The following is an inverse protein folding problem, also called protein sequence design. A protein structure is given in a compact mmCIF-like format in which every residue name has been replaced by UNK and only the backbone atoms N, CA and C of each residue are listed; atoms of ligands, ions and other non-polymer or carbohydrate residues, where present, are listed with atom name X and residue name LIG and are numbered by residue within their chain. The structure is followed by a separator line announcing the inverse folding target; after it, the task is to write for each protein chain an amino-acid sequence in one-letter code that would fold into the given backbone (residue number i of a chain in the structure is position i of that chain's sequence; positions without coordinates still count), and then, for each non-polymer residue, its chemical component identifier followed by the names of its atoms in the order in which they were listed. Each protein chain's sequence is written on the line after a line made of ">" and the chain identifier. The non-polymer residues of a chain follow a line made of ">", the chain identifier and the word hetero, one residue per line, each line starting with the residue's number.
data_IF_013022888471
#
_entry.id   IF_013022888471
#
_cell.length_a   1.000
_cell.length_b   1.000
_cell.length_c   1.000
_cell.angle_alpha   90.00
_cell.angle_beta   90.00
_cell.angle_gamma   90.00
#
_symmetry.space_group_name_H-M   'P 1'
#
loop_
_entity.id
_entity.type
_entity.pdbx_description
1 polymer ?
#
# COMPACT_ATOMS: atom_id res chain seq x y z
N UNK A 1 -45.23 1.13 59.66
CA UNK A 1 -45.19 1.27 58.23
C UNK A 1 -45.25 1.68 56.80
N UNK A 2 -43.99 2.43 56.44
CA UNK A 2 -44.04 2.15 54.77
C UNK A 2 -42.61 3.03 54.56
N UNK A 3 -42.22 2.38 53.68
CA UNK A 3 -40.17 1.58 53.35
C UNK A 3 -39.99 2.73 52.14
N UNK A 4 -39.26 3.83 52.18
CA UNK A 4 -39.24 4.54 50.59
C UNK A 4 -38.47 3.35 49.67
N UNK A 5 -38.87 3.86 48.37
CA UNK A 5 -38.21 3.00 47.30
C UNK A 5 -36.97 3.49 46.93
N UNK A 6 -36.02 2.86 47.05
CA UNK A 6 -34.06 2.75 46.64
C UNK A 6 -34.37 2.66 45.62
N UNK A 7 -34.48 4.09 45.06
CA UNK A 7 -34.33 4.15 43.25
C UNK A 7 -32.81 3.12 42.55
N UNK A 8 -32.51 2.16 42.43
CA UNK A 8 -31.78 1.36 41.89
C UNK A 8 -31.48 2.34 40.41
N UNK A 9 -30.31 2.91 40.69
CA UNK A 9 -29.21 3.92 39.22
C UNK A 9 -29.08 2.36 39.30
N UNK A 10 -29.35 1.60 38.08
CA UNK A 10 -28.68 0.33 37.06
C UNK A 10 -28.02 1.43 36.03
N UNK A 11 -27.35 1.67 35.94
CA UNK A 11 -26.34 2.61 34.75
C UNK A 11 -26.63 1.74 33.59
N UNK A 12 -27.59 1.82 32.97
CA UNK A 12 -27.57 1.45 31.28
C UNK A 12 -26.32 1.57 30.69
N UNK A 13 -25.28 1.38 30.90
CA UNK A 13 -23.90 1.34 29.87
C UNK A 13 -24.04 0.20 29.45
N UNK A 14 -24.24 -0.09 27.64
CA UNK A 14 -24.43 -1.43 27.33
C UNK A 14 -25.15 -1.77 25.76
N UNK A 15 -25.71 -0.71 24.81
CA UNK A 15 -26.28 -0.63 24.04
C UNK A 15 -25.05 -0.33 23.08
N UNK A 16 -24.00 0.56 23.27
CA UNK A 16 -22.88 1.19 22.62
C UNK A 16 -22.06 0.23 22.06
N UNK A 17 -21.24 -0.44 23.22
CA UNK A 17 -20.40 -1.13 22.90
C UNK A 17 -20.89 -2.55 22.36
N UNK A 18 -21.48 -3.24 22.42
CA UNK A 18 -22.35 -4.19 21.18
C UNK A 18 -22.49 -3.64 20.37
N UNK A 19 -22.78 -2.53 19.99
CA UNK A 19 -22.48 -2.09 18.29
C UNK A 19 -21.41 -1.71 17.56
N UNK A 20 -20.61 -0.86 18.76
CA UNK A 20 -18.93 -0.84 18.16
C UNK A 20 -18.37 -2.19 18.17
N UNK A 21 -18.47 -3.02 18.91
CA UNK A 21 -18.19 -4.73 18.58
C UNK A 21 -18.32 -5.02 17.27
N UNK A 22 -19.82 -5.19 17.61
CA UNK A 22 -20.25 -5.49 15.71
C UNK A 22 -19.98 -4.56 14.54
N UNK A 23 -19.92 -3.73 14.86
CA UNK A 23 -18.95 -3.02 14.24
C UNK A 23 -17.73 -3.11 13.50
N UNK A 24 -16.97 -3.18 14.59
CA UNK A 24 -15.33 -3.78 14.14
C UNK A 24 -15.41 -4.94 14.09
N UNK A 25 -16.06 -5.90 14.46
CA UNK A 25 -16.34 -7.65 13.49
C UNK A 25 -16.56 -7.05 12.56
N UNK A 26 -17.13 -6.61 11.80
CA UNK A 26 -17.78 -6.30 10.27
C UNK A 26 -16.63 -5.88 9.65
N UNK A 27 -15.85 -4.51 10.07
CA UNK A 27 -14.77 -4.19 9.39
C UNK A 27 -13.78 -5.27 9.61
N UNK A 28 -13.31 -6.18 10.49
CA UNK A 28 -12.29 -6.85 10.93
C UNK A 28 -12.42 -7.91 9.27
N UNK A 29 -14.39 -8.59 8.91
CA UNK A 29 -14.84 -9.56 8.31
C UNK A 29 -14.15 -8.86 7.08
N UNK A 30 -14.07 -7.23 6.89
CA UNK A 30 -13.70 -6.73 5.39
C UNK A 30 -12.71 -6.39 4.95
N UNK A 31 -11.87 -5.81 6.13
CA UNK A 31 -10.48 -6.22 5.90
C UNK A 31 -10.04 -7.34 5.62
N UNK A 32 -10.12 -8.67 6.49
CA UNK A 32 -9.44 -9.78 6.07
C UNK A 32 -10.31 -10.00 4.30
N UNK A 33 -11.09 -9.69 4.34
CA UNK A 33 -11.55 -9.95 3.22
C UNK A 33 -10.35 -9.51 1.73
N UNK A 34 -10.65 -8.05 1.53
CA UNK A 34 -9.82 -7.04 1.47
C UNK A 34 -8.12 -8.02 1.00
N UNK A 35 -7.75 -8.25 2.06
CA UNK A 35 -6.20 -8.47 2.73
C UNK A 35 -5.96 -9.69 1.63
N UNK A 36 -6.78 -10.76 1.95
CA UNK A 36 -6.92 -11.93 1.27
C UNK A 36 -6.81 -12.15 -0.20
N UNK A 37 -7.04 -11.27 -0.81
CA UNK A 37 -7.50 -11.10 -2.35
C UNK A 37 -6.15 -10.48 -2.64
N UNK A 38 -5.38 -9.85 -1.48
CA UNK A 38 -3.50 -9.11 -1.96
C UNK A 38 -2.53 -10.35 -1.83
N UNK A 39 -3.18 -11.44 -0.93
CA UNK A 39 -1.96 -12.60 -0.33
C UNK A 39 -1.85 -13.14 -2.02
N UNK A 40 -2.57 -13.61 -2.69
CA UNK A 40 -2.90 -14.57 -4.06
C UNK A 40 -1.92 -13.82 -5.18
N UNK A 41 -1.18 -12.31 -5.55
CA UNK A 41 -0.53 -11.68 -6.19
C UNK A 41 0.62 -11.65 -5.77
N UNK A 42 1.40 -12.68 -5.78
CA UNK A 42 2.64 -12.63 -5.36
C UNK A 42 3.80 -11.51 -6.35
N UNK A 43 4.70 -10.95 -5.51
CA UNK A 43 5.41 -9.91 -6.28
C UNK A 43 6.25 -10.65 -7.01
N UNK A 44 6.26 -10.03 -8.61
CA UNK A 44 6.51 -10.18 -9.55
C UNK A 44 8.25 -10.18 -9.07
N UNK A 45 9.01 -11.42 -9.98
CA UNK A 45 10.33 -11.54 -9.77
C UNK A 45 11.19 -10.81 -10.99
N UNK A 46 10.52 -11.16 -12.12
CA UNK A 46 10.68 -10.23 -13.28
C UNK A 46 10.49 -9.60 -14.05
N UNK A 47 10.79 -8.77 -15.22
CA UNK A 47 9.63 -7.82 -16.01
C UNK A 47 8.61 -8.51 -16.76
N UNK A 48 8.95 -9.79 -17.26
CA UNK A 48 8.42 -10.79 -17.76
C UNK A 48 6.56 -10.56 -16.77
N UNK A 49 7.12 -11.31 -15.64
CA UNK A 49 5.58 -11.49 -14.70
C UNK A 49 4.96 -9.55 -14.59
N UNK A 50 5.91 -8.93 -14.22
CA UNK A 50 5.55 -7.87 -14.06
C UNK A 50 4.61 -7.30 -15.19
N UNK A 51 4.99 -7.37 -16.84
CA UNK A 51 3.77 -7.12 -18.03
C UNK A 51 2.98 -7.65 -17.90
N UNK A 52 2.86 -9.27 -17.75
CA UNK A 52 1.13 -9.95 -17.38
C UNK A 52 0.66 -9.54 -16.35
N UNK A 53 0.71 -8.26 -15.31
CA UNK A 53 -0.12 -7.65 -13.84
C UNK A 53 -0.95 -7.15 -15.23
N UNK A 54 -2.80 -6.68 -14.17
CA UNK A 54 -3.20 -6.08 -15.05
C UNK A 54 -3.06 -3.75 -14.84
N UNK A 55 -2.11 -4.04 -13.54
CA UNK A 55 -1.52 -2.82 -13.66
C UNK A 55 -0.53 -2.09 -14.78
N UNK A 56 -0.02 -3.38 -15.86
CA UNK A 56 1.12 -2.94 -16.24
C UNK A 56 0.78 -1.80 -17.29
N UNK A 57 -0.16 -1.32 -17.94
CA UNK A 57 -0.65 -0.62 -18.77
C UNK A 57 -0.38 0.97 -17.76
N UNK A 58 -1.08 0.90 -16.42
CA UNK A 58 -1.25 2.20 -15.42
C UNK A 58 0.84 2.55 -14.88
N UNK A 59 1.42 1.71 -15.05
CA UNK A 59 2.98 1.55 -14.42
C UNK A 59 3.42 1.93 -15.90
N UNK A 60 3.49 1.03 -16.77
CA UNK A 60 3.67 1.68 -17.86
C UNK A 60 3.64 3.18 -18.62
N UNK A 61 2.40 3.72 -18.57
CA UNK A 61 2.02 5.13 -18.72
C UNK A 61 3.10 5.78 -17.46
N UNK A 62 3.11 5.68 -15.84
CA UNK A 62 3.75 6.68 -15.08
C UNK A 62 5.32 6.40 -15.46
N UNK A 63 6.02 5.49 -16.11
CA UNK A 63 7.45 5.42 -16.67
C UNK A 63 7.72 6.39 -17.51
N UNK A 64 6.57 6.19 -18.70
CA UNK A 64 6.46 7.16 -19.80
C UNK A 64 6.50 8.57 -19.28
N UNK A 65 5.68 8.70 -18.24
CA UNK A 65 5.37 10.43 -17.96
C UNK A 65 6.47 10.87 -17.26
N UNK A 66 7.22 10.21 -16.46
CA UNK A 66 8.39 10.32 -15.91
C UNK A 66 9.59 10.96 -16.90
N UNK A 67 9.68 9.12 -17.81
CA UNK A 67 11.07 9.60 -18.72
C UNK A 67 10.58 10.74 -20.15
N UNK A 68 9.86 11.37 -20.30
CA UNK A 68 9.30 12.45 -20.50
C UNK A 68 9.84 13.63 -20.23
N UNK A 69 8.97 13.90 -18.91
CA UNK A 69 9.62 14.75 -17.19
C UNK A 69 11.14 15.06 -17.94
N UNK A 70 11.95 13.85 -17.58
CA UNK A 70 13.16 13.89 -17.55
C UNK A 70 13.88 14.40 -19.30
N UNK A 71 13.62 13.63 -19.97
CA UNK A 71 13.66 14.23 -21.41
C UNK A 71 13.44 15.92 -21.46
N UNK A 72 12.68 16.34 -20.97
CA UNK A 72 12.13 17.56 -20.83
C UNK A 72 13.05 18.85 -20.14
N UNK A 73 13.65 17.85 -19.24
CA UNK A 73 14.54 18.77 -18.55
C UNK A 73 15.78 18.78 -18.92
N UNK A 74 16.04 17.93 -20.10
CA UNK A 74 17.53 17.26 -20.48
C UNK A 74 18.50 17.17 -19.34
N UNK A 75 17.78 15.95 -18.52
CA UNK A 75 18.44 15.44 -17.23
C UNK A 75 19.83 14.83 -17.63
N UNK A 76 19.70 14.05 -18.86
CA UNK A 76 20.52 12.86 -19.26
C UNK A 76 21.64 13.83 -20.47
N UNK A 77 22.97 13.48 -20.62
CA UNK A 77 23.94 14.18 -20.56
C UNK A 77 23.88 13.32 -22.43
N UNK A 78 24.62 12.74 -23.27
CA UNK A 78 25.37 12.47 -24.55
C UNK A 78 25.42 10.92 -24.12
N UNK A 79 24.29 10.05 -24.49
CA UNK A 79 25.55 8.31 -24.10
C UNK A 79 26.78 8.32 -24.06
N UNK A 80 27.92 8.36 -23.76
CA UNK A 80 29.45 7.94 -23.84
C UNK A 80 29.34 6.46 -23.60
N UNK A 81 30.02 6.07 -24.56
CA UNK A 81 30.54 4.98 -24.05
C UNK A 81 31.99 4.86 -23.01
N UNK A 82 31.80 4.21 -22.37
CA UNK A 82 33.11 3.70 -21.55
C UNK A 82 34.24 4.17 -22.16
N UNK A 83 35.24 4.73 -21.55
CA UNK A 83 36.85 4.81 -22.04
C UNK A 83 37.01 3.09 -22.13
N UNK A 84 38.24 2.80 -23.05
CA UNK A 84 38.77 1.88 -22.61
C UNK A 84 39.57 1.79 -21.60
N UNK A 85 39.95 1.21 -20.71
CA UNK A 85 41.02 0.90 -19.65
C UNK A 85 40.19 1.74 -18.11
N UNK A 86 38.70 2.42 -18.53
CA UNK A 86 37.91 2.84 -17.49
C UNK A 86 37.08 1.70 -16.89
N UNK A 87 37.27 1.65 -15.37
CA UNK A 87 35.97 0.69 -14.80
C UNK A 87 34.76 1.77 -14.48
N UNK A 88 33.96 1.92 -14.94
CA UNK A 88 32.35 2.48 -14.79
C UNK A 88 32.46 1.88 -13.01
N UNK A 89 31.95 2.82 -12.49
CA UNK A 89 31.24 2.62 -11.15
C UNK A 89 30.27 2.80 -11.42
N UNK A 90 29.57 1.65 -10.93
CA UNK A 90 28.48 0.90 -10.95
C UNK A 90 27.34 2.20 -9.88
N UNK A 91 26.39 2.50 -10.03
CA UNK A 91 25.17 3.34 -9.10
C UNK A 91 24.30 2.07 -8.75
N UNK A 92 24.49 1.84 -7.64
CA UNK A 92 23.07 0.47 -6.94
C UNK A 92 21.90 1.59 -6.25
N UNK A 93 20.87 0.82 -6.56
CA UNK A 93 19.28 2.24 -6.09
C UNK A 93 19.53 0.86 -4.87
N UNK A 94 19.17 1.78 -3.56
CA UNK A 94 18.82 0.61 -2.29
C UNK A 94 17.82 1.56 -2.02
N UNK A 95 16.57 0.86 -2.35
CA UNK A 95 15.38 1.11 -1.96
C UNK A 95 15.20 0.95 -0.47
N UNK A 96 15.18 1.96 0.81
CA UNK A 96 14.89 1.43 2.04
C UNK A 96 13.43 1.58 2.33
N UNK A 97 12.52 0.49 2.69
CA UNK A 97 11.52 0.33 3.42
C UNK A 97 11.44 1.08 4.56
N UNK A 98 10.45 1.98 4.68
CA UNK A 98 9.88 2.50 6.17
C UNK A 98 8.69 1.58 6.75
#
# INVERSE_FOLDING_TARGET
>A
MQKAPEEAHIEQEAPEEAHIEREALKRHRYLKIVRSQNDEDPEPRNVEECRHRNDWPKWKEAIQAELNSLTKREVFGPVVQTPEDVKPVGYKWVFVAQ
#
